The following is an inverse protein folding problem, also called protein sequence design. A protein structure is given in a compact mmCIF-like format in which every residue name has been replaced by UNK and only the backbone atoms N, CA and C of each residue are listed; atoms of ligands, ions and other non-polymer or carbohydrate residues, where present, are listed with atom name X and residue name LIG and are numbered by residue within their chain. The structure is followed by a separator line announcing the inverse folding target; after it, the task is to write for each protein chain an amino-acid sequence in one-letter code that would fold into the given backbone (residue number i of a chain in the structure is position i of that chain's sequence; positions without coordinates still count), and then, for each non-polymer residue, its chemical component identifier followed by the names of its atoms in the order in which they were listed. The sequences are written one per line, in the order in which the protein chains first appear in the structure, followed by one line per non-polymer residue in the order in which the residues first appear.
data_IF_378633320595
#
_entry.id   IF_378633320595
#
_cell.length_a   1.000
_cell.length_b   1.000
_cell.length_c   1.000
_cell.angle_alpha   90.00
_cell.angle_beta   90.00
_cell.angle_gamma   90.00
#
_symmetry.space_group_name_H-M   'P 1'
#
loop_
_entity.id
_entity.type
_entity.pdbx_description
1 polymer ?
#
# COMPACT_ATOMS: atom_id res chain seq x y z
N UNK A 1 -5.84 -24.42 5.57
CA UNK A 1 -7.01 -23.81 3.91
C UNK A 1 -7.08 -22.33 3.80
N UNK A 2 -6.95 -21.90 2.92
CA UNK A 2 -7.47 -20.22 2.79
C UNK A 2 -8.22 -19.91 1.67
N UNK A 3 -8.96 -19.27 1.03
CA UNK A 3 -9.99 -19.32 0.30
C UNK A 3 -9.64 -17.60 -0.04
N UNK A 4 -9.98 -16.97 -0.84
CA UNK A 4 -9.52 -16.34 -2.16
C UNK A 4 -10.37 -15.99 -3.05
N UNK A 5 -10.81 -14.89 -3.16
CA UNK A 5 -11.84 -14.45 -4.31
C UNK A 5 -13.56 -14.83 -4.31
N UNK A 6 -14.18 -15.05 -5.18
CA UNK A 6 -15.50 -15.54 -5.02
C UNK A 6 -15.85 -16.78 -4.31
N UNK A 7 -14.44 -17.65 -4.01
CA UNK A 7 -14.85 -18.57 -2.78
C UNK A 7 -14.69 -18.42 -1.34
N UNK A 8 -14.17 -16.98 -1.30
CA UNK A 8 -13.93 -16.45 0.43
C UNK A 8 -15.16 -15.10 0.33
N UNK A 9 -15.82 -14.54 -0.83
CA UNK A 9 -16.89 -13.66 -0.32
C UNK A 9 -17.46 -13.46 -2.03
N UNK A 10 -18.76 -13.21 -2.23
CA UNK A 10 -19.67 -13.16 -3.12
C UNK A 10 -20.03 -11.57 -3.15
N UNK A 11 -19.97 -10.68 -3.74
CA UNK A 11 -20.46 -9.37 -4.14
C UNK A 11 -21.74 -9.15 -5.67
N UNK A 12 -22.24 -8.69 -5.24
CA UNK A 12 -23.39 -8.01 -6.59
C UNK A 12 -22.18 -7.70 -7.66
N UNK A 13 -22.75 -7.93 -8.79
CA UNK A 13 -21.75 -7.15 -10.07
C UNK A 13 -21.68 -6.07 -10.36
N UNK A 14 -22.18 -5.12 -9.44
CA UNK A 14 -22.28 -3.74 -9.62
C UNK A 14 -21.12 -3.51 -9.16
N UNK A 15 -20.21 -2.50 -9.85
CA UNK A 15 -19.10 -1.58 -9.63
C UNK A 15 -17.83 -2.80 -10.49
N UNK A 16 -17.85 -4.13 -10.42
CA UNK A 16 -16.89 -5.23 -11.15
C UNK A 16 -16.17 -5.07 -9.72
N UNK A 17 -16.27 -5.34 -8.96
CA UNK A 17 -15.78 -5.83 -7.43
C UNK A 17 -15.38 -7.07 -7.48
N UNK A 18 -15.94 -7.88 -7.85
CA UNK A 18 -15.61 -9.93 -7.32
C UNK A 18 -14.23 -10.28 -8.10
N UNK A 19 -14.16 -9.93 -9.52
CA UNK A 19 -12.48 -10.43 -9.80
C UNK A 19 -11.49 -9.49 -9.27
N UNK A 20 -11.67 -8.08 -9.10
CA UNK A 20 -10.58 -7.48 -8.55
C UNK A 20 -10.35 -7.65 -7.07
N UNK A 21 -11.30 -7.55 -6.95
CA UNK A 21 -11.02 -8.40 -4.95
C UNK A 21 -10.00 -9.74 -5.06
N UNK A 22 -10.48 -10.69 -5.84
CA UNK A 22 -9.93 -11.74 -5.91
C UNK A 22 -8.52 -11.90 -6.62
N UNK A 23 -8.15 -10.50 -7.35
CA UNK A 23 -6.42 -10.73 -7.66
C UNK A 23 -5.77 -10.06 -6.33
N UNK A 24 -6.51 -8.67 -5.96
CA UNK A 24 -6.00 -8.06 -4.74
C UNK A 24 -6.02 -8.76 -3.38
N UNK A 25 -6.53 -10.35 -3.05
CA UNK A 25 -6.81 -11.53 -2.45
C UNK A 25 -5.21 -12.23 -2.25
N UNK A 26 -4.93 -12.46 -3.54
CA UNK A 26 -3.69 -13.04 -4.30
C UNK A 26 -2.45 -12.32 -3.52
N UNK A 27 -2.54 -11.09 -4.24
CA UNK A 27 -1.77 -10.37 -4.11
C UNK A 27 -1.07 -10.57 -2.89
N UNK A 28 -1.91 -9.90 -1.25
CA UNK A 28 -1.81 -9.77 -0.46
C UNK A 28 -1.59 -11.47 0.63
N UNK A 29 -2.34 -12.12 -0.41
CA UNK A 29 -1.69 -13.62 0.52
C UNK A 29 -0.33 -14.31 -0.06
N UNK A 30 0.07 -13.91 -1.61
CA UNK A 30 1.09 -14.79 -1.87
C UNK A 30 2.33 -14.15 -1.23
N UNK A 31 2.84 -13.00 -1.08
CA UNK A 31 3.86 -12.91 -0.19
C UNK A 31 4.33 -12.98 1.15
N UNK A 32 2.97 -13.38 1.81
CA UNK A 32 3.07 -13.85 3.22
C UNK A 32 3.29 -15.27 3.22
N UNK A 33 2.80 -15.86 2.27
CA UNK A 33 2.93 -17.51 2.12
C UNK A 33 4.30 -17.53 1.70
N UNK A 34 5.11 -16.93 0.72
CA UNK A 34 6.30 -17.25 0.63
C UNK A 34 7.29 -17.09 1.43
N UNK A 35 7.20 -16.30 2.10
CA UNK A 35 8.12 -15.82 3.47
C UNK A 35 7.75 -17.19 4.48
N UNK A 36 6.70 -17.52 4.93
CA UNK A 36 6.02 -18.94 5.60
C UNK A 36 6.71 -19.63 5.01
N UNK A 37 6.83 -20.04 4.11
CA UNK A 37 6.87 -21.44 3.08
C UNK A 37 8.84 -21.27 3.27
N UNK A 38 8.90 -20.29 2.69
CA UNK A 38 10.95 -19.90 3.17
C UNK A 38 11.21 -20.22 4.86
N UNK A 39 10.61 -19.86 5.66
CA UNK A 39 10.93 -20.08 6.63
C UNK A 39 11.57 -18.59 7.53
N UNK A 40 10.81 -17.16 6.81
CA UNK A 40 11.28 -16.23 7.05
C UNK A 40 10.30 -15.39 7.76
N UNK A 41 9.16 -16.16 8.31
CA UNK A 41 8.04 -15.67 8.75
C UNK A 41 7.10 -16.70 9.69
N UNK A 42 6.50 -16.68 10.80
CA UNK A 42 5.88 -17.69 11.13
C UNK A 42 4.33 -17.84 10.69
N UNK A 43 3.84 -18.98 11.11
CA UNK A 43 2.45 -19.41 10.04
C UNK A 43 1.55 -17.72 10.83
N UNK A 44 1.42 -17.34 11.78
CA UNK A 44 0.35 -16.60 12.00
C UNK A 44 0.64 -14.90 11.32
N UNK A 45 1.27 -15.20 10.47
CA UNK A 45 1.66 -14.05 9.56
C UNK A 45 0.54 -14.22 8.25
N UNK A 46 0.17 -15.57 7.96
CA UNK A 46 -0.91 -15.82 6.89
C UNK A 46 -2.41 -15.33 8.22
N UNK A 47 -3.01 -15.24 9.11
CA UNK A 47 -3.87 -15.03 10.31
C UNK A 47 -4.22 -13.32 9.54
N UNK A 48 -3.09 -12.78 9.32
CA UNK A 48 -3.34 -11.23 8.92
C UNK A 48 -3.97 -11.77 7.67
N UNK A 49 -3.74 -12.20 6.50
CA UNK A 49 -4.56 -12.06 5.35
C UNK A 49 -5.89 -12.19 5.63
N UNK A 50 -6.62 -12.96 6.49
CA UNK A 50 -7.68 -12.46 6.70
C UNK A 50 -8.55 -11.71 7.23
N UNK A 51 -7.49 -11.16 8.27
CA UNK A 51 -8.01 -9.96 8.90
C UNK A 51 -7.86 -8.29 7.82
N UNK A 52 -6.88 -8.55 7.08
CA UNK A 52 -6.77 -7.50 6.10
C UNK A 52 -7.76 -7.73 5.15
N UNK A 53 -8.15 -8.63 4.24
CA UNK A 53 -9.07 -9.23 3.13
C UNK A 53 -10.63 -9.10 3.77
N UNK A 54 -10.52 -9.61 4.88
CA UNK A 54 -12.32 -9.31 5.56
C UNK A 54 -12.90 -8.09 5.15
N UNK A 55 -11.50 -6.77 6.19
CA UNK A 55 -12.00 -5.60 6.24
C UNK A 55 -12.21 -4.97 4.75
N UNK A 56 -11.29 -5.10 3.77
CA UNK A 56 -11.81 -5.03 2.39
C UNK A 56 -13.04 -5.52 1.88
N UNK A 57 -13.50 -6.83 1.78
CA UNK A 57 -14.32 -7.60 1.23
C UNK A 57 -15.75 -7.23 1.97
N UNK A 58 -15.71 -6.91 3.36
CA UNK A 58 -16.81 -5.95 3.97
C UNK A 58 -16.95 -4.61 3.65
N UNK A 59 -16.36 -3.94 3.27
CA UNK A 59 -16.21 -2.57 2.96
C UNK A 59 -16.69 -2.41 1.29
N UNK A 60 -16.24 -3.48 0.40
CA UNK A 60 -16.95 -3.82 -1.11
C UNK A 60 -18.19 -4.40 -1.22
N UNK A 61 -18.89 -5.25 -0.35
CA UNK A 61 -19.74 -5.56 0.09
C UNK A 61 -20.68 -4.51 0.35
N UNK A 62 -20.56 -3.30 1.45
CA UNK A 62 -21.22 -2.64 1.92
C UNK A 62 -21.68 -1.47 0.43
N UNK A 63 -20.89 -1.19 -0.36
CA UNK A 63 -20.18 -0.34 -0.78
C UNK A 63 -21.45 -0.67 -2.60
N UNK A 64 -21.04 -2.08 -2.44
CA UNK A 64 -22.01 -2.53 -3.94
C UNK A 64 -23.43 -2.81 -3.36
N UNK A 65 -23.64 -3.42 -2.46
CA UNK A 65 -25.07 -3.34 -1.89
C UNK A 65 -25.79 -1.64 -2.28
N UNK A 66 -25.19 -0.98 -1.44
CA UNK A 66 -25.51 0.25 -1.64
C UNK A 66 -26.04 0.80 -3.21
N UNK A 67 -24.85 0.58 -3.95
CA UNK A 67 -24.97 0.85 -5.28
C UNK A 67 -26.61 -0.33 -6.53
N UNK A 68 -26.46 -1.30 -5.73
CA UNK A 68 -27.56 -2.40 -6.17
C UNK A 68 -28.69 -1.65 -5.62
N UNK A 69 -29.20 -1.36 -4.43
CA UNK A 69 -30.10 -0.91 -4.31
C UNK A 69 -30.61 0.88 -4.60
N UNK A 70 -29.82 1.11 -4.90
CA UNK A 70 -30.09 2.85 -5.48
C UNK A 70 -30.07 2.33 -6.85
N UNK A 71 -30.13 1.47 -8.22
CA UNK A 71 -30.14 1.05 -9.07
C UNK A 71 -31.19 0.41 -9.34
N UNK A 72 -31.47 -0.25 -8.20
CA UNK A 72 -32.99 -1.92 -8.50
C UNK A 72 -33.66 -1.07 -7.00
N UNK A 73 -34.39 -0.48 -7.00
CA UNK A 73 -35.33 0.11 -5.81
C UNK A 73 -36.56 -0.84 -5.47
N UNK A 74 -36.34 -1.30 -4.40
CA UNK A 74 -37.36 -2.57 -3.74
C UNK A 74 -38.51 -2.00 -3.35
N UNK A 75 -38.64 -0.48 -2.99
CA UNK A 75 -39.80 0.08 -2.75
C UNK A 75 -40.14 1.23 -3.15
N UNK A 76 -41.73 2.14 -2.84
CA UNK A 76 -41.59 3.30 -3.48
C UNK A 76 -40.77 4.49 -2.89
N UNK A 77 -40.72 4.72 -1.69
CA UNK A 77 -39.91 5.48 -0.80
C UNK A 77 -38.62 5.76 -1.55
N UNK A 78 -37.46 4.42 -1.64
CA UNK A 78 -36.54 4.14 -2.15
C UNK A 78 -36.35 4.39 -3.60
N UNK A 79 -37.48 4.34 -4.56
CA UNK A 79 -37.59 4.94 -6.08
C UNK A 79 -37.72 6.70 -6.16
N UNK A 80 -38.59 7.55 -5.17
CA UNK A 80 -38.66 8.19 -5.06
C UNK A 80 -37.43 9.22 -4.86
N UNK A 81 -36.51 8.68 -3.65
CA UNK A 81 -35.36 9.00 -3.43
C UNK A 81 -34.52 8.67 -4.29
N UNK A 82 -34.31 7.91 -4.76
CA UNK A 82 -33.48 7.89 -5.90
C UNK A 82 -33.66 8.94 -7.44
N UNK A 83 -35.00 8.52 -7.72
CA UNK A 83 -35.24 9.93 -8.79
C UNK A 83 -35.02 11.41 -8.57
N UNK A 84 -35.18 11.58 -7.07
CA UNK A 84 -34.97 13.01 -6.81
C UNK A 84 -33.99 13.10 -6.84
N UNK A 85 -32.80 11.92 -6.12
CA UNK A 85 -31.22 12.19 -6.02
C UNK A 85 -30.73 12.38 -7.88
N UNK A 86 -31.41 11.58 -8.74
CA UNK A 86 -31.30 11.73 -10.22
C UNK A 86 -31.58 13.48 -10.76
N UNK A 87 -32.51 13.80 -10.19
CA UNK A 87 -32.76 15.28 -11.17
C UNK A 87 -32.15 16.02 -9.96
N UNK A 88 -31.62 15.82 -9.22
CA UNK A 88 -30.71 16.73 -8.04
C UNK A 88 -29.44 17.35 -8.78
N UNK A 89 -28.71 15.36 -9.05
CA UNK A 89 -27.47 15.56 -9.31
C UNK A 89 -27.00 16.15 -10.70
N UNK A 90 -28.51 16.29 -11.63
CA UNK A 90 -27.96 17.38 -12.82
C UNK A 90 -27.17 18.87 -12.04
N UNK A 91 -27.88 19.04 -11.26
CA UNK A 91 -27.52 20.75 -10.80
C UNK A 91 -26.16 20.93 -9.65
N UNK A 92 -26.65 19.32 -9.10
CA UNK A 92 -25.89 20.28 -7.75
C UNK A 92 -24.34 18.83 -7.52
N UNK A 93 -23.17 19.09 -7.35
CA UNK A 93 -22.09 17.99 -6.85
C UNK A 93 -22.55 17.35 -5.37
N UNK A 94 -23.35 17.56 -4.47
CA UNK A 94 -23.52 16.72 -3.59
C UNK A 94 -24.46 15.27 -3.98
N UNK A 95 -25.53 15.41 -4.82
CA UNK A 95 -25.89 14.70 -5.09
C UNK A 95 -25.39 13.60 -6.16
N UNK A 96 -24.69 14.35 -7.26
CA UNK A 96 -23.95 13.04 -7.70
C UNK A 96 -23.13 12.06 -7.01
N UNK A 97 -22.51 12.76 -5.67
CA UNK A 97 -21.74 11.52 -4.56
C UNK A 97 -22.76 10.19 -4.46
N UNK A 98 -24.17 10.65 -4.49
CA UNK A 98 -25.10 9.44 -4.13
C UNK A 98 -25.63 8.88 -4.99
N UNK A 99 -25.28 9.33 -6.15
CA UNK A 99 -25.50 8.49 -7.68
C UNK A 99 -24.68 7.33 -7.73
N UNK A 100 -23.64 8.03 -7.47
CA UNK A 100 -21.91 6.94 -7.55
C UNK A 100 -21.60 7.00 -5.72
N UNK A 101 -21.78 5.38 -5.33
CA UNK A 101 -21.03 4.70 -4.46
C UNK A 101 -19.96 5.53 -4.07
N UNK A 102 -19.32 6.13 -4.82
CA UNK A 102 -17.83 6.78 -4.50
C UNK A 102 -16.41 5.91 -4.66
N UNK A 103 -16.76 4.69 -4.92
CA UNK A 103 -15.67 3.48 -4.90
C UNK A 103 -15.34 2.63 -6.08
N UNK A 104 -15.28 3.49 -7.48
CA UNK A 104 -14.99 2.67 -8.65
C UNK A 104 -13.77 3.12 -8.47
N UNK A 105 -12.99 2.36 -8.75
CA UNK A 105 -11.51 2.32 -8.99
C UNK A 105 -11.14 2.58 -7.28
N UNK A 106 -11.32 2.25 -6.29
CA UNK A 106 -10.57 3.12 -5.06
C UNK A 106 -9.97 2.09 -4.51
N UNK A 107 -9.11 1.33 -3.96
CA UNK A 107 -8.65 0.54 -3.57
C UNK A 107 -8.84 0.91 -1.83
N UNK A 108 -9.06 -0.38 -0.78
CA UNK A 108 -8.91 -0.14 0.78
C UNK A 108 -7.86 0.14 1.33
N UNK A 109 -7.74 1.00 2.21
CA UNK A 109 -7.16 1.75 3.59
C UNK A 109 -6.56 0.53 4.29
N UNK A 110 -6.19 0.05 3.76
CA UNK A 110 -5.14 -1.42 5.71
C UNK A 110 -5.32 -0.23 6.61
N UNK A 111 -5.54 0.14 7.04
CA UNK A 111 -5.17 1.23 8.67
C UNK A 111 -5.07 0.41 9.72
N UNK A 112 -6.01 -0.56 9.61
CA UNK A 112 -6.21 -1.38 10.74
C UNK A 112 -5.85 -2.77 10.75
N UNK A 113 -4.29 -2.97 9.81
CA UNK A 113 -3.29 -4.23 9.48
C UNK A 113 -2.58 -4.32 10.84
N UNK A 114 -2.54 -5.09 11.61
CA UNK A 114 -1.64 -5.60 12.46
C UNK A 114 -0.49 -5.46 11.78
N UNK A 115 -0.04 -5.59 10.91
CA UNK A 115 1.51 -5.07 10.23
C UNK A 115 2.02 -3.85 10.07
N UNK A 116 1.07 -2.99 10.39
CA UNK A 116 1.34 -1.34 10.39
C UNK A 116 2.04 -1.04 11.53
N UNK A 117 3.52 0.04 11.73
CA UNK A 117 3.98 0.21 12.76
C UNK A 117 3.09 1.89 12.80
N UNK A 118 2.78 2.30 13.72
CA UNK A 118 1.98 3.39 13.87
C UNK A 118 3.05 4.39 13.73
N UNK A 119 2.49 5.62 13.15
CA UNK A 119 3.64 6.76 13.38
C UNK A 119 3.54 7.54 14.29
N UNK A 120 4.95 7.93 14.46
CA UNK A 120 5.86 8.48 15.87
C UNK A 120 5.60 10.54 15.53
N UNK A 121 5.59 10.42 13.83
CA UNK A 121 5.80 11.70 13.46
C UNK A 121 4.70 12.39 12.81
N UNK A 122 4.36 13.99 12.83
CA UNK A 122 3.36 13.99 11.82
C UNK A 122 3.60 14.24 10.26
N UNK A 123 2.53 13.85 9.55
CA UNK A 123 2.42 13.48 7.97
C UNK A 123 1.12 14.46 7.56
N UNK A 124 1.29 15.06 6.51
CA UNK A 124 0.17 15.42 5.92
C UNK A 124 -0.14 14.53 4.70
N UNK A 125 -0.99 14.63 4.13
CA UNK A 125 -1.71 13.97 3.17
C UNK A 125 -2.03 12.35 3.52
N UNK A 126 -2.28 11.49 2.30
CA UNK A 126 -2.96 9.95 2.62
C UNK A 126 -1.96 8.72 2.29
N UNK A 127 -0.46 8.87 2.53
CA UNK A 127 -0.25 8.04 2.61
C UNK A 127 0.41 7.58 4.09
N UNK A 128 -0.64 7.50 4.62
CA UNK A 128 -0.28 6.69 5.73
C UNK A 128 -0.23 4.86 5.91
N UNK A 129 0.02 4.46 7.49
CA UNK A 129 0.13 3.14 7.18
C UNK A 129 -0.96 2.48 7.14
N UNK A 130 -0.80 1.36 5.85
CA UNK A 130 -2.19 0.46 5.15
C UNK A 130 -2.15 1.36 4.25
N UNK A 131 -1.73 2.45 3.81
CA UNK A 131 -2.49 3.12 2.45
C UNK A 131 -1.71 2.32 1.51
N UNK A 132 -2.40 1.94 0.28
CA UNK A 132 -1.79 1.39 -0.68
C UNK A 132 -1.20 2.99 -1.63
N UNK A 133 0.04 2.17 -2.22
CA UNK A 133 0.83 3.50 -2.23
C UNK A 133 0.38 4.12 -4.11
N UNK A 134 0.59 5.54 -3.84
CA UNK A 134 0.40 6.22 -4.63
C UNK A 134 1.14 6.61 -5.46
N UNK A 135 1.09 6.11 -7.12
CA UNK A 135 1.84 6.23 -8.20
C UNK A 135 2.38 7.85 -8.18
N UNK A 136 3.60 7.56 -9.30
CA UNK A 136 3.59 9.17 -9.51
C UNK A 136 4.37 8.92 -10.95
N UNK A 137 4.43 9.79 -11.75
CA UNK A 137 5.70 9.49 -13.29
C UNK A 137 7.11 10.42 -12.48
N UNK A 138 7.96 8.93 -12.87
CA UNK A 138 9.10 9.28 -12.44
C UNK A 138 10.79 9.23 -13.88
N UNK A 139 11.83 9.88 -13.26
CA UNK A 139 12.71 9.39 -14.24
C UNK A 139 14.01 8.25 -13.37
N UNK A 140 14.12 7.28 -13.95
CA UNK A 140 14.97 6.32 -13.48
C UNK A 140 15.86 6.04 -14.61
N UNK A 141 17.35 6.40 -14.24
CA UNK A 141 18.41 6.32 -14.96
C UNK A 141 18.44 7.42 -16.57
N UNK A 142 17.70 8.70 -16.23
CA UNK A 142 17.15 9.55 -17.32
C UNK A 142 16.02 9.00 -18.57
N UNK A 143 15.35 8.11 -17.94
CA UNK A 143 14.46 7.50 -18.91
C UNK A 143 12.99 7.86 -17.74
N UNK A 144 11.83 7.97 -18.47
CA UNK A 144 10.50 8.22 -17.80
C UNK A 144 9.83 6.85 -17.37
N UNK A 145 9.44 6.58 -16.33
CA UNK A 145 9.12 5.78 -16.06
C UNK A 145 7.66 6.20 -14.90
N UNK A 146 7.54 4.65 -14.02
CA UNK A 146 6.55 5.07 -12.78
C UNK A 146 6.75 4.56 -11.44
N UNK A 147 6.52 5.24 -10.38
CA UNK A 147 7.13 4.28 -9.17
C UNK A 147 7.01 2.96 -8.90
N UNK A 148 5.71 2.75 -9.18
CA UNK A 148 4.94 1.29 -8.50
C UNK A 148 6.11 0.49 -9.01
N UNK A 149 6.53 0.75 -10.73
CA UNK A 149 7.07 -0.12 -11.02
C UNK A 149 8.90 -0.35 -10.59
N UNK A 150 9.19 0.45 -9.59
CA UNK A 150 10.71 0.40 -9.35
C UNK A 150 10.69 -0.27 -7.66
N UNK A 151 9.93 -0.60 -7.08
CA UNK A 151 9.26 -0.68 -5.86
C UNK A 151 9.81 -2.14 -5.86
N UNK A 152 9.59 -2.87 -6.48
CA UNK A 152 9.94 -4.18 -6.59
C UNK A 152 8.85 -5.38 -6.09
N UNK A 153 9.20 -6.35 -5.64
CA UNK A 153 8.32 -7.52 -4.93
C UNK A 153 9.13 -7.82 -3.73
N UNK A 154 9.52 -7.15 -2.68
CA UNK A 154 10.19 -7.20 -1.86
C UNK A 154 9.69 -6.37 -0.82
N UNK A 155 9.94 -5.89 0.59
CA UNK A 155 10.15 -5.18 1.54
C UNK A 155 10.99 -3.96 0.80
N UNK A 156 10.65 -2.60 0.36
CA UNK A 156 11.31 -1.42 0.03
C UNK A 156 11.31 -0.44 0.82
N UNK A 157 12.21 0.31 0.86
CA UNK A 157 12.27 1.46 1.94
C UNK A 157 13.02 2.93 0.59
N UNK A 158 12.13 3.70 1.02
CA UNK A 158 11.92 4.95 -0.49
C UNK A 158 12.47 6.10 1.25
N UNK A 159 13.46 6.44 0.45
CA UNK A 159 14.36 7.38 1.21
C UNK A 159 14.48 9.23 0.24
N UNK A 160 13.75 9.98 0.53
CA UNK A 160 13.90 11.83 0.32
C UNK A 160 14.83 12.02 0.32
N UNK A 161 15.80 12.53 -0.84
CA UNK A 161 16.74 13.80 -0.65
C UNK A 161 16.70 14.45 -1.36
N UNK A 162 17.11 15.78 -0.99
CA UNK A 162 17.11 17.29 -1.86
C UNK A 162 18.87 17.09 -2.58
N UNK A 163 19.96 16.30 -2.08
CA UNK A 163 20.94 16.15 -2.58
C UNK A 163 21.69 15.14 -2.03
N UNK A 164 23.05 14.58 -2.56
CA UNK A 164 23.73 13.60 -2.04
C UNK A 164 23.79 13.16 -0.84
N UNK A 165 22.80 11.82 -0.16
CA UNK A 165 22.82 11.91 1.33
C UNK A 165 23.97 11.70 2.15
N UNK A 166 24.04 11.88 2.86
CA UNK A 166 25.17 12.25 3.80
C UNK A 166 25.95 10.58 3.94
N UNK A 167 27.33 10.65 4.65
CA UNK A 167 28.19 9.30 4.85
C UNK A 167 27.16 8.45 5.64
N UNK A 168 26.61 8.98 6.92
CA UNK A 168 25.60 8.42 7.82
C UNK A 168 24.18 7.91 7.13
N UNK A 169 23.44 8.54 6.89
CA UNK A 169 22.55 8.52 5.90
C UNK A 169 22.56 7.06 4.88
N UNK A 170 23.94 7.36 4.03
CA UNK A 170 24.28 6.21 2.95
C UNK A 170 24.77 4.72 3.74
N UNK A 171 25.92 4.65 4.79
CA UNK A 171 25.99 3.87 5.32
C UNK A 171 24.51 3.13 6.31
N UNK A 172 23.83 3.68 6.76
CA UNK A 172 22.26 3.45 7.08
C UNK A 172 21.60 2.60 5.92
N UNK A 173 20.97 3.24 4.50
CA UNK A 173 20.66 2.91 3.82
C UNK A 173 21.25 1.16 3.23
N UNK A 174 22.82 1.20 3.29
CA UNK A 174 23.24 -0.21 2.65
C UNK A 174 23.04 -0.91 4.00
N UNK A 175 23.23 -0.55 5.09
CA UNK A 175 22.85 -2.01 6.29
C UNK A 175 21.27 -2.60 6.20
N UNK A 176 20.69 -1.57 5.98
CA UNK A 176 19.46 -2.59 4.83
C UNK A 176 19.48 -3.48 4.24
N UNK A 177 20.81 -3.60 3.21
CA UNK A 177 20.39 -4.74 2.24
C UNK A 177 21.15 -5.15 2.78
N UNK A 178 21.25 -5.54 4.20
CA UNK A 178 22.12 -6.39 4.65
C UNK A 178 20.75 -7.36 5.52
N UNK A 179 21.16 -9.19 5.98
CA UNK A 179 19.77 -9.45 6.20
C UNK A 179 19.31 -9.17 7.46
N UNK A 180 17.76 -8.76 7.31
CA UNK A 180 17.22 -8.37 8.93
C UNK A 180 15.71 -9.39 8.91
N UNK A 181 15.00 -9.15 10.07
CA UNK A 181 15.14 -10.09 10.79
C UNK A 181 15.36 -10.65 11.57
N UNK A 182 14.29 -11.44 12.39
CA UNK A 182 14.63 -13.06 13.27
C UNK A 182 15.86 -13.73 12.80
N UNK A 183 16.76 -14.25 13.19
CA UNK A 183 16.96 -15.96 12.74
C UNK A 183 15.84 -16.53 12.24
N UNK A 184 16.42 -17.11 10.84
CA UNK A 184 15.28 -17.74 10.08
C UNK A 184 14.88 -18.91 10.33
N UNK A 185 13.61 -19.16 10.84
CA UNK A 185 12.86 -20.42 11.60
C UNK A 185 13.42 -21.85 10.52
N UNK A 186 14.32 -21.66 9.26
CA UNK A 186 14.37 -22.77 8.96
C UNK A 186 16.13 -22.66 8.67
N UNK A 187 16.96 -23.16 9.22
CA UNK A 187 18.82 -23.41 9.08
C UNK A 187 19.14 -22.70 7.68
N UNK A 188 18.80 -22.71 6.25
CA UNK A 188 19.10 -22.75 5.10
C UNK A 188 18.20 -21.85 4.37
N UNK A 189 17.12 -20.88 5.44
CA UNK A 189 16.42 -19.88 4.24
C UNK A 189 16.83 -18.68 4.08
N UNK A 190 17.02 -18.21 2.78
CA UNK A 190 17.84 -17.28 2.60
C UNK A 190 17.26 -15.78 3.14
N UNK A 191 18.11 -14.69 3.67
CA UNK A 191 17.96 -13.79 4.56
C UNK A 191 16.83 -12.83 4.08
N UNK A 192 15.78 -12.14 4.81
CA UNK A 192 14.81 -11.00 4.25
C UNK A 192 15.81 -9.77 4.05
N UNK A 193 15.55 -9.29 3.20
CA UNK A 193 16.44 -8.12 2.54
C UNK A 193 15.94 -6.76 2.36
N UNK A 194 15.77 -5.28 2.62
CA UNK A 194 15.40 -4.50 2.07
C UNK A 194 16.22 -3.67 0.96
N UNK A 195 15.09 -3.50 0.16
CA UNK A 195 15.78 -2.92 -1.30
C UNK A 195 15.80 -1.10 -0.92
N UNK A 196 16.55 -0.32 -0.45
CA UNK A 196 16.74 0.73 -0.49
C UNK A 196 16.69 1.69 -1.70
N UNK A 197 16.02 2.80 -1.63
CA UNK A 197 15.37 3.62 -3.32
C UNK A 197 15.52 5.34 -2.65
N UNK A 198 16.39 5.67 -3.26
CA UNK A 198 16.56 7.73 -3.20
C UNK A 198 16.05 7.85 -4.23
N UNK A 199 14.59 8.83 -3.71
CA UNK A 199 13.85 9.87 -3.81
C UNK A 199 14.32 11.14 -4.12
N UNK A 200 14.96 11.52 -5.20
CA UNK A 200 15.36 13.04 -5.04
C UNK A 200 14.80 13.93 -6.33
N UNK A 201 15.06 15.54 -6.01
CA UNK A 201 14.33 15.70 -7.41
C UNK A 201 14.80 16.33 -8.90
N UNK A 202 16.64 15.79 -8.57
CA UNK A 202 17.28 15.60 -9.82
C UNK A 202 18.15 14.19 -9.36
N UNK A 203 18.87 13.67 -10.80
CA UNK A 203 19.87 12.62 -10.88
C UNK A 203 20.93 12.93 -9.64
N UNK A 204 21.26 12.09 -8.98
CA UNK A 204 22.44 11.81 -8.19
C UNK A 204 23.26 10.15 -8.37
N UNK A 205 24.67 10.49 -8.31
CA UNK A 205 24.92 9.21 -8.38
C UNK A 205 25.37 8.49 -7.26
N UNK A 206 24.43 7.56 -6.82
CA UNK A 206 24.71 6.99 -5.55
C UNK A 206 25.31 5.69 -5.67
N UNK A 207 26.86 5.11 -5.93
CA UNK A 207 27.03 3.72 -6.06
C UNK A 207 26.19 2.99 -5.44
N UNK A 208 25.53 2.03 -5.86
CA UNK A 208 24.91 0.93 -5.59
C UNK A 208 22.94 1.03 -5.09
N UNK A 209 22.96 1.94 -5.27
CA UNK A 209 21.72 2.68 -4.64
C UNK A 209 20.59 3.02 -6.16
N UNK A 210 19.09 2.77 -6.12
CA UNK A 210 18.65 3.02 -7.25
C UNK A 210 17.99 4.49 -6.70
N UNK A 211 18.26 5.36 -7.69
CA UNK A 211 17.76 6.62 -7.50
C UNK A 211 16.51 6.80 -8.59
N UNK A 212 15.10 7.49 -7.81
CA UNK A 212 14.10 7.47 -8.89
C UNK A 212 14.36 9.20 -8.48
N UNK A 213 13.90 9.44 -9.79
CA UNK A 213 14.12 11.08 -9.73
C UNK A 213 12.45 11.81 -10.07
N UNK A 214 12.10 12.45 -8.93
CA UNK A 214 10.69 12.92 -8.79
C UNK A 214 11.04 14.42 -9.09
N UNK A 215 10.97 14.64 -10.82
CA UNK A 215 11.67 16.22 -11.09
C UNK A 215 10.42 16.87 -11.21
N UNK A 216 8.77 16.66 -10.91
CA UNK A 216 7.85 17.41 -10.89
C UNK A 216 7.77 17.24 -9.93
N UNK A 217 8.22 17.10 -8.19
CA UNK A 217 7.82 16.61 -6.64
C UNK A 217 6.17 16.04 -6.75
N UNK A 218 6.09 15.19 -7.32
CA UNK A 218 4.94 14.45 -7.78
C UNK A 218 4.62 13.53 -6.28
N UNK A 219 5.79 12.75 -5.93
CA UNK A 219 6.07 11.95 -5.06
C UNK A 219 6.60 12.95 -3.74
N UNK A 220 7.45 14.07 -3.63
CA UNK A 220 7.15 14.52 -2.74
C UNK A 220 5.95 14.98 -2.33
N UNK A 221 4.93 15.71 -2.57
CA UNK A 221 3.71 16.23 -2.52
C UNK A 221 2.82 15.19 -2.30
N UNK A 222 2.33 13.46 -3.08
CA UNK A 222 1.86 12.58 -2.54
C UNK A 222 2.00 12.12 -1.04
N UNK A 223 3.05 11.94 -0.71
CA UNK A 223 3.99 11.17 0.35
C UNK A 223 4.28 12.25 1.45
N UNK A 224 4.25 13.84 1.03
CA UNK A 224 4.13 15.06 1.73
C UNK A 224 5.74 14.67 2.29
N UNK A 225 6.61 14.19 1.38
CA UNK A 225 8.36 14.07 1.49
C UNK A 225 8.86 14.89 1.47
N UNK A 226 9.67 15.21 2.63
CA UNK A 226 10.62 16.14 2.27
C UNK A 226 12.53 15.53 2.86
N UNK A 227 13.38 16.07 2.93
CA UNK A 227 14.80 15.52 2.76
C UNK A 227 14.53 14.56 4.37
N UNK A 228 15.52 13.64 4.02
CA UNK A 228 15.01 12.32 5.51
C UNK A 228 14.14 11.52 5.73
N UNK A 229 12.88 12.12 4.73
CA UNK A 229 11.81 11.32 5.26
C UNK A 229 12.10 9.97 4.76
N UNK A 230 11.74 9.04 5.49
CA UNK A 230 11.29 7.83 5.01
C UNK A 230 10.45 6.60 5.42
N UNK A 231 10.25 5.70 4.36
CA UNK A 231 8.98 5.20 3.94
C UNK A 231 9.47 3.91 3.97
N UNK A 232 8.82 3.18 4.94
CA UNK A 232 8.49 1.02 4.41
C UNK A 232 7.55 0.83 3.76
N UNK A 233 7.89 -0.17 2.63
CA UNK A 233 6.96 -0.67 1.80
C UNK A 233 6.44 -2.17 1.98
N UNK A 234 5.36 -2.54 2.07
CA UNK A 234 5.63 -3.81 1.76
C UNK A 234 5.48 -4.43 0.58
N UNK A 235 5.59 -5.78 0.26
CA UNK A 235 5.84 -6.63 -0.93
C UNK A 235 4.56 -6.55 -2.12
N UNK A 236 3.68 -6.08 -1.43
CA UNK A 236 1.98 -5.88 -1.91
C UNK A 236 1.74 -4.40 -2.24
N UNK A 237 2.78 -3.28 -2.37
CA UNK A 237 2.64 -1.91 -2.54
C UNK A 237 1.65 -1.22 -1.78
N UNK A 238 1.74 -1.17 -0.41
CA UNK A 238 1.46 -0.80 1.11
C UNK A 238 2.14 -0.39 2.06
N UNK A 239 1.83 0.59 2.20
CA UNK A 239 2.77 1.98 3.60
C UNK A 239 2.67 0.85 4.77
N UNK A 240 3.70 0.57 5.05
CA UNK A 240 3.92 -0.14 6.55
C UNK A 240 4.12 0.66 7.75
N UNK A 241 5.53 1.36 7.24
CA UNK A 241 5.32 2.49 8.45
C UNK A 241 6.05 4.01 7.56
N UNK A 242 5.95 5.05 8.24
CA UNK A 242 7.16 6.48 7.52
C UNK A 242 7.65 7.02 9.24
N UNK A 243 8.69 7.80 8.60
CA UNK A 243 9.69 8.02 9.31
C UNK A 243 9.63 9.65 8.91
N UNK A 244 10.41 11.10 9.84
CA UNK A 244 10.99 12.10 9.39
C UNK A 244 12.33 11.99 8.77
N UNK A 245 12.86 10.83 9.71
CA UNK A 245 14.44 10.58 9.65
C UNK A 245 14.39 9.08 9.38
N UNK A 246 16.07 9.16 8.89
CA UNK A 246 16.42 7.50 8.19
C UNK A 246 16.95 7.07 10.08
N UNK A 247 15.73 6.10 10.19
CA UNK A 247 16.56 5.61 11.16
C UNK A 247 16.42 3.64 11.03
N UNK A 248 17.83 2.98 10.67
CA UNK A 248 17.92 1.83 10.33
C UNK A 248 17.36 0.69 11.15
N UNK A 249 17.58 0.43 12.11
CA UNK A 249 17.24 0.15 13.26
C UNK A 249 15.06 -0.01 13.72
N UNK A 250 14.89 1.67 13.10
CA UNK A 250 13.29 1.22 12.87
C UNK A 250 12.87 0.93 12.07
N UNK A 251 13.49 0.86 10.88
CA UNK A 251 13.08 0.04 9.75
C UNK A 251 13.13 -1.45 10.07
N UNK A 252 13.87 -1.83 10.39
CA UNK A 252 14.18 -3.42 10.93
C UNK A 252 13.13 -3.67 11.52
N UNK A 253 12.99 -2.89 12.71
CA UNK A 253 11.84 -3.16 13.75
C UNK A 253 10.35 -2.88 13.26
N UNK A 254 10.48 -2.01 12.52
CA UNK A 254 8.53 -2.34 11.68
C UNK A 254 8.51 -3.32 10.66
N UNK A 255 9.51 -4.19 9.67
CA UNK A 255 10.07 -5.36 8.67
C UNK A 255 9.59 -6.16 9.99
N UNK A 256 10.29 -6.43 11.10
CA UNK A 256 10.22 -7.26 12.21
C UNK A 256 8.48 -7.71 12.10
N UNK A 257 7.74 -6.74 12.94
CA UNK A 257 6.19 -6.13 12.56
C UNK A 257 5.74 -6.88 11.67
N UNK A 258 5.77 -6.31 10.34
CA UNK A 258 5.55 -6.49 8.84
C UNK A 258 5.30 -8.04 8.70
N UNK A 259 6.42 -8.98 9.25
CA UNK A 259 6.33 -10.00 9.03
C UNK A 259 5.98 -10.68 10.06
N UNK A 260 5.42 -10.42 11.16
CA UNK A 260 5.08 -10.68 12.67
C UNK A 260 6.07 -11.79 13.28
N UNK A 261 7.39 -11.50 13.23
CA UNK A 261 8.32 -11.77 13.64
C UNK A 261 8.96 -11.10 15.12
#
# INVERSE_FOLDING_TARGET
VLFVGDAAHQVSPFGARGANSGFQDTDDLMWKLALVMKGQAPDKLLDTYALDRQFAADENIMNSTRSTDFITPKSRTSKTFRNQVLALAKHYPFARKLVNSGRLSVPSFLTQSLLNTPDADTFEGNMVPGAPMDDAPVQVQGKEAWLLDQVGHGFACLHFADAMPSADALAQLQSLQSPCGSAPLRANAPPLTITPLIVAPRALDVPGMKVIVDAQGWIAKRYDGKAGTTYLLRPDQHVAARWRQLNAAQVQQAVARATCN
#
